data_IF_284064062643
#
_entry.id   IF_284064062643
#
_cell.length_a   1.000
_cell.length_b   1.000
_cell.length_c   1.000
_cell.angle_alpha   90.00
_cell.angle_beta   90.00
_cell.angle_gamma   90.00
#
_symmetry.space_group_name_H-M   'P 1'
#
loop_
_entity.id
_entity.type
_entity.pdbx_description
1 polymer ?
#
# COMPACT_ATOMS: atom_id res chain seq x y z
N UNK A 1 -5.38 10.80 -2.80
CA UNK A 1 -4.94 9.30 -2.25
C UNK A 1 -3.68 8.47 -2.89
N UNK A 2 -3.18 8.18 -2.52
CA UNK A 2 -1.69 7.25 -3.14
C UNK A 2 -2.15 6.11 -2.37
N UNK A 3 -2.40 5.14 -4.19
CA UNK A 3 -3.12 3.58 -3.81
C UNK A 3 -1.90 3.23 -3.46
N UNK A 4 -2.14 1.86 -2.64
CA UNK A 4 -0.98 0.82 -2.06
C UNK A 4 -1.57 -0.60 -3.03
N UNK A 5 -0.11 -0.78 -3.86
CA UNK A 5 -0.45 -2.10 -5.04
C UNK A 5 0.14 -3.72 -4.60
N UNK A 6 0.15 -4.39 -4.36
CA UNK A 6 0.94 -5.57 -3.67
C UNK A 6 0.84 -6.37 -4.97
N UNK A 7 1.58 -6.94 -5.58
CA UNK A 7 1.53 -8.25 -6.13
C UNK A 7 1.45 -9.96 -5.80
N UNK A 8 1.07 -10.45 -6.43
CA UNK A 8 0.87 -11.65 -6.33
C UNK A 8 1.34 -12.90 -7.03
N UNK A 9 2.10 -13.58 -6.79
CA UNK A 9 3.27 -14.69 -7.48
C UNK A 9 3.78 -15.68 -6.97
N UNK A 10 3.73 -16.85 -7.50
CA UNK A 10 4.13 -18.17 -7.52
C UNK A 10 6.05 -18.80 -7.35
N UNK A 11 6.56 -17.79 -8.01
CA UNK A 11 7.98 -18.05 -7.66
C UNK A 11 9.30 -17.02 -7.60
N UNK A 12 9.27 -17.61 -6.08
CA UNK A 12 10.06 -16.31 -5.32
C UNK A 12 11.21 -16.54 -5.92
N UNK A 13 11.99 -16.91 -6.85
CA UNK A 13 13.49 -16.82 -6.96
C UNK A 13 13.97 -15.48 -8.02
N UNK A 14 15.05 -15.03 -7.28
CA UNK A 14 15.46 -14.36 -7.60
C UNK A 14 15.36 -12.85 -8.50
N UNK A 15 14.62 -12.66 -8.53
CA UNK A 15 14.03 -10.89 -9.64
C UNK A 15 12.70 -10.54 -8.90
N UNK A 16 12.22 -11.23 -8.00
CA UNK A 16 10.43 -10.15 -7.94
C UNK A 16 10.90 -9.09 -6.97
N UNK A 17 11.42 -8.47 -5.86
CA UNK A 17 11.89 -7.52 -5.30
C UNK A 17 12.07 -6.21 -5.39
N UNK A 18 13.00 -6.59 -6.58
CA UNK A 18 13.44 -5.41 -7.10
C UNK A 18 12.76 -4.95 -8.25
N UNK A 19 12.29 -5.64 -9.17
CA UNK A 19 11.50 -5.73 -10.70
C UNK A 19 9.95 -5.30 -9.62
N UNK A 20 9.61 -5.43 -8.79
CA UNK A 20 7.86 -5.08 -8.14
C UNK A 20 8.33 -3.69 -7.70
N UNK A 21 9.44 -3.37 -7.30
CA UNK A 21 9.23 -1.78 -6.30
C UNK A 21 9.37 -1.05 -7.64
N UNK A 22 10.72 -1.67 -9.07
CA UNK A 22 10.55 -0.95 -10.09
C UNK A 22 9.27 -0.71 -11.06
N UNK A 23 8.68 -1.49 -11.10
CA UNK A 23 7.60 -1.57 -11.09
C UNK A 23 6.18 -0.60 -11.02
N UNK A 24 6.62 -0.30 -9.45
CA UNK A 24 5.92 0.76 -8.59
C UNK A 24 4.71 -0.24 -7.90
N UNK A 25 4.87 -1.45 -7.44
CA UNK A 25 4.88 -2.36 -6.40
C UNK A 25 5.19 -1.87 -5.14
N UNK A 26 4.33 -1.68 -3.79
CA UNK A 26 4.38 -1.43 -2.52
C UNK A 26 5.13 -2.87 -1.87
N UNK A 27 4.64 -3.87 -2.13
CA UNK A 27 5.38 -5.12 -2.00
C UNK A 27 4.85 -6.35 -2.56
N UNK A 28 4.84 -7.39 -2.36
CA UNK A 28 4.80 -8.87 -2.92
C UNK A 28 4.16 -10.08 -1.97
N UNK A 29 3.42 -10.63 -2.89
CA UNK A 29 3.23 -12.20 -1.95
C UNK A 29 3.34 -13.22 -2.55
N UNK A 30 3.85 -14.29 -1.97
CA UNK A 30 4.63 -15.16 -2.26
C UNK A 30 3.13 -16.89 -2.70
N UNK A 31 2.59 -16.91 -3.27
CA UNK A 31 1.87 -18.62 -3.34
C UNK A 31 2.58 -19.85 -3.21
N UNK A 32 2.10 -20.98 -2.31
CA UNK A 32 0.10 -20.44 -1.63
C UNK A 32 0.32 -19.62 -0.57
N UNK A 33 -0.67 -18.18 -0.59
CA UNK A 33 -0.81 -17.42 0.76
C UNK A 33 -2.46 -18.02 1.72
N UNK A 34 -2.01 -17.77 2.85
CA UNK A 34 -3.31 -18.26 3.49
C UNK A 34 -4.11 -17.03 3.77
N UNK A 35 -5.48 -17.50 3.70
CA UNK A 35 -6.23 -16.11 3.35
C UNK A 35 -6.50 -15.26 4.24
N UNK A 36 -6.01 -15.44 5.39
CA UNK A 36 -5.85 -14.74 6.54
C UNK A 36 -4.95 -13.55 6.66
N UNK A 37 -3.90 -14.31 5.75
CA UNK A 37 -2.78 -13.03 5.36
C UNK A 37 -2.63 -12.09 4.78
N UNK A 38 -3.60 -12.28 3.62
CA UNK A 38 -4.23 -11.71 2.79
C UNK A 38 -5.53 -10.66 3.41
N UNK A 39 -5.90 -11.05 4.18
CA UNK A 39 -7.51 -10.38 4.98
C UNK A 39 -6.72 -8.76 6.02
N UNK A 40 -5.59 -9.57 6.57
CA UNK A 40 -4.73 -8.76 7.24
C UNK A 40 -4.28 -7.50 6.68
N UNK A 41 -3.60 -8.06 5.44
CA UNK A 41 -2.70 -6.90 4.79
C UNK A 41 -3.75 -6.17 4.19
N UNK A 42 -4.93 -6.49 3.90
CA UNK A 42 -6.13 -5.30 3.33
C UNK A 42 -6.71 -4.40 4.93
N UNK A 43 -6.69 -4.93 5.25
CA UNK A 43 -7.36 -4.17 6.93
C UNK A 43 -5.88 -3.49 6.92
N UNK A 44 -4.70 -3.69 7.70
CA UNK A 44 -3.56 -2.84 7.63
C UNK A 44 -3.19 -1.63 6.24
N UNK A 45 -4.14 -1.94 5.52
CA UNK A 45 -4.03 -1.25 4.36
C UNK A 45 -4.87 0.02 4.35
N UNK A 46 -6.33 -0.36 4.77
CA UNK A 46 -7.11 0.68 4.58
C UNK A 46 -6.86 1.55 6.51
N UNK A 47 -6.07 1.18 7.05
CA UNK A 47 -5.98 2.06 8.64
C UNK A 47 -4.46 2.82 8.37
N UNK A 48 -4.07 2.15 7.38
CA UNK A 48 -2.77 3.59 6.19
C UNK A 48 -3.25 4.31 5.69
N UNK A 49 -4.13 4.27 4.87
CA UNK A 49 -5.27 5.29 4.02
C UNK A 49 -5.86 5.93 4.94
N UNK A 50 -6.33 5.82 5.95
CA UNK A 50 -7.42 6.00 7.13
C UNK A 50 -6.54 7.76 7.75
N UNK A 51 -5.49 6.62 8.22
CA UNK A 51 -4.48 8.09 8.71
C UNK A 51 -3.92 8.71 7.82
N UNK A 52 -3.77 8.63 6.52
CA UNK A 52 -3.06 9.54 5.31
C UNK A 52 -4.48 10.56 5.09
N UNK A 53 -5.52 10.15 5.07
CA UNK A 53 -6.88 10.85 5.13
C UNK A 53 -6.69 12.13 6.14
N UNK A 54 -6.71 11.93 7.14
CA UNK A 54 -6.29 12.80 8.12
C UNK A 54 -5.65 13.98 8.66
N UNK A 55 -4.32 13.39 7.76
CA UNK A 55 -3.09 14.23 6.96
C UNK A 55 -3.02 15.27 6.55
N UNK A 56 -4.10 14.46 4.86
CA UNK A 56 -4.23 15.67 3.99
C UNK A 56 -5.55 16.68 4.72
N UNK A 57 -5.93 16.27 5.67
CA UNK A 57 -7.58 17.64 5.76
C UNK A 57 -7.08 18.55 6.37
N UNK A 58 -5.93 18.23 7.54
CA UNK A 58 -5.34 19.11 7.93
C UNK A 58 -4.56 19.79 7.30
N UNK A 59 -3.90 19.51 6.33
CA UNK A 59 -2.87 20.55 5.49
C UNK A 59 -3.88 21.89 4.63
N UNK A 60 -4.91 20.84 3.91
CA UNK A 60 -6.32 21.99 3.60
C UNK A 60 -6.47 23.09 4.45
N UNK A 61 -6.73 22.58 5.53
CA UNK A 61 -7.46 24.07 5.95
C UNK A 61 -6.31 25.29 6.89
N UNK A 62 -5.38 24.87 6.21
CA UNK A 62 -4.26 26.52 6.69
C UNK A 62 -3.88 26.46 5.59
N UNK A 63 -3.65 25.99 4.30
CA UNK A 63 -3.60 26.78 3.06
C UNK A 63 -4.80 27.38 3.04
N UNK A 64 -6.24 27.18 2.91
CA UNK A 64 -7.26 27.98 3.00
C UNK A 64 -7.93 29.09 3.60
N UNK A 65 -6.45 29.51 4.87
CA UNK A 65 -6.42 30.20 5.69
C UNK A 65 -5.86 31.86 5.31
N UNK A 66 -5.15 31.64 4.00
CA UNK A 66 -3.86 32.80 3.57
C UNK A 66 -4.99 33.67 2.52
N UNK A 67 -5.76 33.02 2.25
CA UNK A 67 -6.63 33.89 1.00
C UNK A 67 -7.73 34.65 1.79
#
# INVERSE_FOLDING_TARGET
PIPIIYAITGWAALFEIKECREAGFDDFFTKPIRVETLSRAVEDAFEKLDRWKGRYNSHRFSDQRQL
#
